data_IF_989824233699
#
_entry.id   IF_989824233699
#
_cell.length_a   1.000
_cell.length_b   1.000
_cell.length_c   1.000
_cell.angle_alpha   90.00
_cell.angle_beta   90.00
_cell.angle_gamma   90.00
#
_symmetry.space_group_name_H-M   'P 1'
#
loop_
_entity.id
_entity.type
_entity.pdbx_description
1 polymer ?
#
# COMPACT_ATOMS: atom_id res chain seq x y z
N UNK A 1 -12.67 5.16 -14.39
CA UNK A 1 -12.69 5.90 -13.99
C UNK A 1 -11.77 6.42 -12.86
N UNK A 2 -10.76 6.85 -13.43
CA UNK A 2 -9.73 6.97 -12.99
C UNK A 2 -9.64 8.28 -11.44
N UNK A 3 -8.70 8.52 -10.80
CA UNK A 3 -9.43 9.73 -9.56
C UNK A 3 -8.94 10.73 -9.85
N UNK A 4 -8.22 11.26 -11.16
CA UNK A 4 -8.01 12.24 -11.77
C UNK A 4 -9.69 13.02 -12.45
N UNK A 5 -10.14 11.61 -12.89
CA UNK A 5 -11.21 12.14 -13.60
C UNK A 5 -13.16 12.31 -11.91
N UNK A 6 -12.50 11.64 -10.91
CA UNK A 6 -13.23 12.32 -9.64
C UNK A 6 -12.51 13.48 -8.98
N UNK A 7 -11.79 14.35 -9.27
CA UNK A 7 -10.70 15.38 -8.73
C UNK A 7 -11.57 16.36 -9.63
N UNK A 8 -11.94 16.61 -11.17
CA UNK A 8 -12.75 17.16 -11.82
C UNK A 8 -13.97 17.37 -11.62
N UNK A 9 -14.93 15.95 -11.70
CA UNK A 9 -16.09 16.24 -10.48
C UNK A 9 -16.08 17.18 -9.59
N UNK A 10 -15.37 17.24 -8.71
CA UNK A 10 -15.70 17.50 -7.37
C UNK A 10 -15.76 19.13 -7.65
N UNK A 11 -14.38 19.39 -8.39
CA UNK A 11 -14.62 20.83 -8.66
C UNK A 11 -15.62 21.69 -9.74
N UNK A 12 -15.64 20.81 -10.59
CA UNK A 12 -16.78 21.45 -11.43
C UNK A 12 -18.46 21.40 -10.51
N UNK A 13 -18.39 20.85 -9.70
CA UNK A 13 -19.43 20.73 -8.09
C UNK A 13 -19.12 22.02 -7.63
N UNK A 14 -18.81 22.81 -7.65
CA UNK A 14 -18.03 23.44 -6.54
C UNK A 14 -17.69 23.38 -4.89
N UNK A 15 -16.86 22.43 -5.13
CA UNK A 15 -17.05 21.65 -3.36
C UNK A 15 -15.44 22.19 -3.79
N UNK A 16 -15.02 23.05 -2.84
CA UNK A 16 -13.93 23.83 -2.70
C UNK A 16 -13.53 23.11 -0.60
N UNK A 17 -13.98 23.01 -0.37
CA UNK A 17 -13.17 22.64 1.28
C UNK A 17 -12.31 21.69 1.24
N UNK A 18 -11.38 22.07 2.04
CA UNK A 18 -10.29 21.36 2.19
C UNK A 18 -10.12 19.47 2.31
N UNK A 19 -9.35 18.99 1.13
CA UNK A 19 -9.49 17.68 0.89
C UNK A 19 -8.53 16.77 0.79
N UNK A 20 -8.29 15.69 1.36
CA UNK A 20 -6.84 14.39 0.61
C UNK A 20 -6.87 14.43 -0.97
N UNK A 21 -5.76 14.39 -1.63
CA UNK A 21 -5.87 14.07 -3.14
C UNK A 21 -5.38 12.78 -3.38
N UNK A 22 -5.40 12.92 -4.57
CA UNK A 22 -4.34 11.33 -5.02
C UNK A 22 -2.87 11.80 -4.96
N UNK A 23 -2.79 12.80 -5.93
CA UNK A 23 -1.37 13.13 -5.70
C UNK A 23 -0.82 13.73 -4.22
N UNK A 24 -1.25 14.13 -3.28
CA UNK A 24 -0.87 14.46 -2.36
C UNK A 24 -0.60 13.01 -1.43
N UNK A 25 -1.53 12.05 -1.89
CA UNK A 25 -1.00 10.87 -1.23
C UNK A 25 0.28 10.55 -1.80
N UNK A 26 0.44 10.21 -3.26
CA UNK A 26 1.65 10.36 -3.97
C UNK A 26 2.95 10.74 -3.43
N UNK A 27 2.69 12.41 -3.28
CA UNK A 27 3.79 13.10 -3.40
C UNK A 27 4.49 12.54 -1.31
N UNK A 28 3.74 12.18 -0.66
CA UNK A 28 4.34 12.12 0.74
C UNK A 28 5.03 10.15 0.66
N UNK A 29 4.64 9.39 -0.12
CA UNK A 29 5.11 8.27 -0.17
C UNK A 29 6.95 8.92 -0.51
N UNK A 30 7.72 8.56 0.14
CA UNK A 30 9.23 8.51 -0.34
C UNK A 30 10.14 7.22 -0.84
N UNK A 31 9.53 6.09 -0.29
CA UNK A 31 10.09 4.74 -0.59
C UNK A 31 8.88 3.52 -0.80
N UNK A 32 9.15 2.84 -1.88
CA UNK A 32 8.02 1.89 -1.82
C UNK A 32 8.95 0.41 -2.18
N UNK A 33 9.15 -0.72 -1.11
CA UNK A 33 9.28 -1.82 -1.45
C UNK A 33 8.41 -2.95 -1.44
N UNK A 34 8.89 -3.88 -2.38
CA UNK A 34 8.31 -4.99 -2.06
C UNK A 34 8.79 -6.36 -1.72
N UNK A 35 8.38 -7.38 -1.15
CA UNK A 35 8.66 -8.40 -0.76
C UNK A 35 8.00 -9.71 -1.02
N UNK A 36 8.35 -10.97 -1.59
CA UNK A 36 7.55 -11.98 -1.69
C UNK A 36 7.47 -12.84 -0.11
N UNK A 37 6.83 -13.14 0.62
CA UNK A 37 7.17 -14.08 1.86
C UNK A 37 7.34 -14.98 1.62
N UNK A 38 7.38 -15.65 1.04
CA UNK A 38 8.30 -17.49 0.87
C UNK A 38 9.42 -16.82 0.74
N UNK A 39 9.62 -16.04 -0.55
CA UNK A 39 11.27 -15.78 -1.23
C UNK A 39 12.00 -15.28 0.48
N UNK A 40 11.39 -15.12 1.18
CA UNK A 40 11.99 -13.66 2.19
C UNK A 40 12.21 -15.01 3.27
N UNK A 41 11.39 -15.49 3.45
CA UNK A 41 11.58 -16.83 4.57
C UNK A 41 12.38 -17.75 4.36
N UNK A 42 12.51 -18.26 2.78
CA UNK A 42 13.84 -19.49 2.45
C UNK A 42 15.05 -18.60 2.50
N UNK A 43 15.15 -17.36 2.07
CA UNK A 43 16.74 -15.93 2.65
C UNK A 43 16.89 -15.76 3.64
N UNK A 44 16.37 -16.03 4.57
CA UNK A 44 16.39 -16.11 5.84
C UNK A 44 16.81 -17.11 6.52
N UNK A 45 16.64 -18.32 6.01
CA UNK A 45 16.59 -19.54 6.99
C UNK A 45 18.40 -19.94 7.20
N UNK A 46 18.74 -20.28 8.12
CA UNK A 46 20.05 -20.28 8.50
C UNK A 46 20.55 -21.16 7.77
N UNK A 47 19.93 -22.86 8.35
CA UNK A 47 20.40 -23.60 7.60
C UNK A 47 19.59 -24.17 6.08
N UNK A 48 20.02 -23.52 4.95
CA UNK A 48 19.12 -24.18 3.77
C UNK A 48 19.12 -25.76 3.74
N UNK A 49 20.10 -26.54 4.49
CA UNK A 49 20.19 -28.20 4.55
C UNK A 49 19.09 -28.36 5.24
N UNK A 50 18.45 -28.10 6.15
CA UNK A 50 17.60 -28.33 7.20
C UNK A 50 16.32 -27.34 7.37
N UNK A 51 15.94 -26.97 6.01
CA UNK A 51 14.89 -26.25 5.82
C UNK A 51 13.83 -27.21 5.89
N UNK A 52 12.49 -27.01 6.91
CA UNK A 52 11.25 -27.39 6.54
C UNK A 52 10.80 -27.08 5.39
N UNK A 53 9.72 -28.18 4.73
CA UNK A 53 9.23 -27.15 3.91
C UNK A 53 8.38 -26.34 4.32
N UNK A 54 8.70 -25.35 3.48
CA UNK A 54 7.75 -23.77 3.39
C UNK A 54 6.20 -23.87 2.89
N UNK A 55 5.35 -23.57 3.64
CA UNK A 55 4.57 -23.38 3.07
C UNK A 55 4.12 -22.92 1.33
N UNK A 56 3.65 -23.30 0.68
CA UNK A 56 3.97 -22.99 -0.75
C UNK A 56 3.19 -22.02 -0.60
N UNK A 57 1.90 -21.96 -0.03
CA UNK A 57 1.25 -20.55 -0.19
C UNK A 57 1.58 -19.24 0.29
N UNK A 58 3.00 -19.39 1.15
CA UNK A 58 3.84 -18.10 1.62
C UNK A 58 4.38 -17.56 -0.03
N UNK A 59 4.68 -18.57 -0.89
CA UNK A 59 4.74 -17.96 -1.73
C UNK A 59 4.16 -17.19 -3.08
N UNK A 60 2.74 -17.10 -2.25
CA UNK A 60 1.66 -16.17 -3.11
C UNK A 60 1.07 -15.07 -2.43
N UNK A 61 2.07 -15.04 -1.52
CA UNK A 61 1.97 -13.16 -0.79
C UNK A 61 3.29 -12.10 -0.80
N UNK A 62 2.40 -11.74 -1.46
CA UNK A 62 3.28 -9.92 -1.77
C UNK A 62 2.73 -9.31 -0.22
N UNK A 63 4.00 -8.65 -0.34
CA UNK A 63 3.75 -7.26 0.53
C UNK A 63 4.40 -6.20 0.24
N UNK A 64 4.01 -5.03 -0.18
CA UNK A 64 4.23 -3.45 -0.21
C UNK A 64 4.76 -2.61 0.84
N UNK A 65 5.98 -2.30 1.37
CA UNK A 65 6.20 -1.64 2.10
C UNK A 65 6.52 0.20 1.77
N UNK A 66 5.66 0.82 2.68
CA UNK A 66 5.79 2.17 1.94
C UNK A 66 6.39 3.13 3.07
N UNK A 67 7.78 4.11 2.70
CA UNK A 67 8.04 4.71 3.98
C UNK A 67 6.87 6.50 3.23
N UNK A 68 6.68 6.99 4.43
CA UNK A 68 6.06 8.48 4.45
C UNK A 68 7.58 9.16 4.52
N UNK A 69 7.53 10.39 3.85
CA UNK A 69 8.32 11.48 4.16
C UNK A 69 8.97 11.82 5.68
N UNK A 70 7.55 11.25 6.18
CA UNK A 70 7.82 11.77 8.09
C UNK A 70 8.54 10.24 8.66
N UNK A 71 8.97 9.44 7.86
CA UNK A 71 9.58 8.12 8.16
C UNK A 71 8.46 6.93 8.93
N UNK A 72 7.58 7.36 8.95
CA UNK A 72 6.08 6.45 9.47
C UNK A 72 6.03 5.35 8.04
N UNK A 73 6.19 3.98 8.62
CA UNK A 73 5.61 2.80 7.42
C UNK A 73 4.47 2.20 7.24
N UNK A 74 4.02 2.50 6.02
CA UNK A 74 2.62 1.70 5.50
C UNK A 74 2.80 0.73 4.86
N UNK A 75 2.21 -0.58 5.52
CA UNK A 75 2.49 -2.00 4.47
C UNK A 75 0.87 -2.06 4.15
N UNK A 76 1.11 -3.35 2.87
CA UNK A 76 -0.40 -3.20 2.52
C UNK A 76 -0.10 -4.83 1.48
N UNK A 77 -0.85 -5.86 1.33
CA UNK A 77 -0.91 -7.07 1.51
C UNK A 77 -1.40 -7.33 -0.02
N UNK A 78 -1.03 -8.09 -0.94
CA UNK A 78 -1.95 -9.16 -1.66
C UNK A 78 -1.64 -10.43 -1.61
N UNK A 79 -2.60 -11.32 -1.47
CA UNK A 79 -2.92 -12.96 -1.20
C UNK A 79 -3.46 -13.32 -1.71
N UNK A 80 -2.61 -14.19 -2.91
CA UNK A 80 -3.54 -14.78 -4.05
C UNK A 80 -3.88 -16.37 -3.84
N UNK A 81 -5.25 -16.45 -4.15
CA UNK A 81 -6.01 -17.61 -3.86
C UNK A 81 -5.53 -18.58 -4.27
N UNK A 82 -4.92 -18.92 -5.60
CA UNK A 82 -4.40 -19.84 -6.19
C UNK A 82 -2.95 -19.18 -7.13
N UNK A 83 -2.30 -20.67 -6.86
CA UNK A 83 -1.47 -20.82 -7.60
C UNK A 83 -1.28 -20.88 -9.11
N UNK A 84 -1.64 -20.79 -9.64
CA UNK A 84 -2.68 -20.85 -10.90
C UNK A 84 -2.52 -19.75 -11.60
N UNK A 85 -3.48 -18.90 -10.97
CA UNK A 85 -3.45 -17.36 -10.90
C UNK A 85 -2.73 -16.66 -10.13
N UNK A 86 -1.04 -16.81 -10.07
CA UNK A 86 -0.24 -16.00 -9.11
C UNK A 86 0.30 -15.14 -10.17
N UNK A 87 0.26 -13.65 -10.21
CA UNK A 87 1.31 -12.79 -10.61
C UNK A 87 1.96 -11.68 -9.82
N UNK A 88 3.42 -12.15 -10.06
CA UNK A 88 3.87 -10.99 -9.38
C UNK A 88 3.70 -9.30 -9.50
N UNK A 89 3.51 -8.94 -10.90
CA UNK A 89 3.70 -8.02 -11.28
C UNK A 89 1.78 -7.04 -10.14
N UNK A 90 0.98 -8.17 -10.80
CA UNK A 90 -0.27 -7.93 -10.20
C UNK A 90 -0.50 -7.89 -8.28
N UNK A 91 0.32 -8.79 -8.28
CA UNK A 91 0.18 -9.00 -6.63
C UNK A 91 0.77 -7.74 -5.80
N UNK A 92 1.79 -7.17 -6.70
CA UNK A 92 2.75 -5.73 -6.21
C UNK A 92 1.48 -4.48 -6.24
N UNK A 93 0.88 -4.39 -7.32
CA UNK A 93 0.06 -3.46 -7.64
C UNK A 93 -1.31 -3.48 -6.64
N UNK A 94 -1.69 -4.83 -6.30
CA UNK A 94 -2.96 -4.78 -5.23
C UNK A 94 -2.16 -4.59 -4.36
N UNK A 95 -1.37 -4.84 -3.49
CA UNK A 95 -0.41 -5.04 -2.34
C UNK A 95 -0.24 -3.11 -2.16
N UNK A 96 0.22 -2.63 -2.99
CA UNK A 96 0.58 -1.33 -2.87
C UNK A 96 -0.71 -0.11 -2.94
N UNK A 97 -1.65 -0.71 -3.84
CA UNK A 97 -2.92 0.26 -3.74
C UNK A 97 -3.66 -0.42 -2.34
N UNK A 98 -3.45 -1.04 -1.82
CA UNK A 98 -4.05 -1.62 -0.12
C UNK A 98 -3.13 -0.72 0.90
N UNK A 99 -1.79 -0.51 0.60
CA UNK A 99 -1.06 0.31 1.45
C UNK A 99 -1.49 1.96 0.94
N UNK A 100 -1.84 2.16 -0.31
CA UNK A 100 -2.11 3.27 -0.41
C UNK A 100 -3.32 4.00 0.03
N UNK A 101 -4.45 3.20 0.39
CA UNK A 101 -5.92 2.98 0.95
C UNK A 101 -5.28 3.58 2.53
N UNK A 102 -4.68 2.89 3.03
CA UNK A 102 -4.80 2.89 4.41
C UNK A 102 -3.80 4.22 4.56
N UNK A 103 -2.98 4.41 3.54
CA UNK A 103 -2.43 5.98 3.72
C UNK A 103 -3.43 7.42 3.57
N UNK A 104 -4.24 6.92 2.74
CA UNK A 104 -5.37 7.87 2.36
C UNK A 104 -6.46 8.31 3.62
N UNK A 105 -7.02 6.99 4.69
CA UNK A 105 -7.34 7.02 5.78
C UNK A 105 -6.39 8.19 6.90
N UNK A 106 -5.02 7.67 7.09
CA UNK A 106 -4.26 8.28 7.83
C UNK A 106 -4.27 9.77 7.44
N UNK A 107 -4.11 10.44 6.37
CA UNK A 107 -3.98 11.80 5.95
C UNK A 107 -5.29 12.58 5.79
N UNK A 108 -6.60 11.94 5.91
CA UNK A 108 -8.47 12.00 6.14
C UNK A 108 -8.08 12.67 7.55
N UNK A 109 -7.85 11.31 8.40
CA UNK A 109 -7.68 12.07 9.77
C UNK A 109 -7.13 13.00 10.17
N UNK A 110 -5.44 13.10 9.62
CA UNK A 110 -4.72 14.19 10.18
C UNK A 110 -5.11 15.33 9.48
N UNK A 111 -5.95 15.58 8.34
CA UNK A 111 -6.43 16.99 7.55
C UNK A 111 -7.95 17.06 8.69
N UNK A 112 -8.58 16.09 9.36
CA UNK A 112 -9.61 16.49 10.41
C UNK A 112 -9.55 17.06 11.52
N UNK A 113 -8.50 16.43 11.65
CA UNK A 113 -7.68 16.87 13.12
C UNK A 113 -6.86 18.59 12.65
N UNK A 114 -6.28 18.94 12.13
CA UNK A 114 -6.01 19.94 11.76
C UNK A 114 -6.82 21.06 11.65
N UNK A 115 -8.15 21.03 11.09
CA UNK A 115 -9.33 21.60 11.14
C UNK A 115 -9.84 21.85 12.23
N UNK A 116 -9.61 20.16 13.41
CA UNK A 116 -10.38 20.56 14.74
C UNK A 116 -9.63 21.51 15.61
N UNK A 117 -8.19 21.78 15.64
CA UNK A 117 -7.39 22.40 15.82
C UNK A 117 -7.46 24.05 15.32
N UNK A 118 -7.79 23.90 14.49
CA UNK A 118 -7.89 25.77 13.76
C UNK A 118 -9.19 26.51 13.76
N UNK A 119 -10.23 25.54 14.65
CA UNK A 119 -11.26 26.17 14.93
C UNK A 119 -11.81 26.82 16.47
#
# INVERSE_FOLDING_TARGET
>A
MSDKDIEQQIKAKGLTAPRVTPQHVEDIISECHYLNVGEKIQDAWPDKSAMDACSPTLNLLTICVLVLRNGFTVTGESACASPENFDPEIGRKIARENAVNKIWMLEGYLLKQRLHESS
#
